data_IF_097516107452
#
_entry.id   IF_097516107452
#
_cell.length_a   1.000
_cell.length_b   1.000
_cell.length_c   1.000
_cell.angle_alpha   90.00
_cell.angle_beta   90.00
_cell.angle_gamma   90.00
#
_symmetry.space_group_name_H-M   'P 1'
#
loop_
_entity.id
_entity.type
_entity.pdbx_description
1 polymer ?
#
# COMPACT_ATOMS: atom_id res chain seq x y z
N UNK A 1 -22.69 8.47 6.40
CA UNK A 1 -22.02 9.48 5.69
C UNK A 1 -20.59 9.94 5.51
N UNK A 2 -20.26 9.95 7.47
CA UNK A 2 -18.96 10.13 7.54
C UNK A 2 -18.17 9.36 7.24
N UNK A 3 -17.69 8.20 7.24
CA UNK A 3 -16.90 7.20 7.05
C UNK A 3 -16.59 6.66 5.71
N UNK A 4 -17.17 6.95 4.51
CA UNK A 4 -16.80 6.56 3.20
C UNK A 4 -15.85 7.92 2.58
N UNK A 5 -16.27 8.80 3.02
CA UNK A 5 -15.18 10.21 2.76
C UNK A 5 -13.94 9.75 3.53
N UNK A 6 -13.78 9.61 4.69
CA UNK A 6 -12.92 9.59 5.84
C UNK A 6 -11.96 8.07 5.49
N UNK A 7 -12.62 7.43 4.73
CA UNK A 7 -12.12 5.94 4.14
C UNK A 7 -10.98 6.34 2.15
N UNK A 8 -12.18 7.28 1.81
CA UNK A 8 -11.53 7.73 0.72
C UNK A 8 -10.38 8.75 0.76
N UNK A 9 -10.58 9.16 1.82
CA UNK A 9 -9.22 10.13 1.75
C UNK A 9 -8.09 9.55 2.19
N UNK A 10 -8.31 8.99 3.28
CA UNK A 10 -7.01 7.30 3.31
C UNK A 10 -6.87 6.73 2.03
N UNK A 11 -7.42 6.53 1.17
CA UNK A 11 -6.91 6.00 -0.04
C UNK A 11 -6.25 6.69 -0.83
N UNK A 12 -6.89 8.15 -0.76
CA UNK A 12 -6.09 9.12 -1.84
C UNK A 12 -4.42 9.59 -0.79
N UNK A 13 -4.36 9.38 0.18
CA UNK A 13 -3.38 9.60 0.98
C UNK A 13 -2.19 8.24 0.79
N UNK A 14 -3.06 7.03 0.42
CA UNK A 14 -2.30 5.73 0.09
C UNK A 14 -1.79 5.92 -1.06
N UNK A 15 -2.58 6.17 -2.16
CA UNK A 15 -2.14 6.23 -3.67
C UNK A 15 -1.35 7.12 -4.06
N UNK A 16 -1.39 8.39 -2.98
CA UNK A 16 -0.23 9.31 -3.53
C UNK A 16 1.41 8.78 -2.98
N UNK A 17 1.28 7.63 -2.07
CA UNK A 17 2.72 7.19 -1.92
C UNK A 17 3.44 6.54 -2.80
N UNK A 18 4.35 7.18 -3.87
CA UNK A 18 5.02 5.92 -5.04
C UNK A 18 5.84 4.53 -4.36
N UNK A 19 5.05 3.80 -5.14
CA UNK A 19 5.17 1.98 -5.20
C UNK A 19 4.43 1.64 -4.10
N UNK A 20 3.40 2.13 -3.22
CA UNK A 20 2.21 1.35 -2.44
C UNK A 20 1.47 0.84 -3.59
N UNK A 21 1.10 0.71 -4.75
CA UNK A 21 -0.15 0.08 -5.01
C UNK A 21 0.78 -0.89 -5.75
N UNK A 22 2.00 -1.03 -6.36
CA UNK A 22 2.55 -1.76 -6.62
C UNK A 22 3.17 -3.29 -5.41
N UNK A 23 3.11 -2.56 -4.52
CA UNK A 23 3.53 -3.11 -3.13
C UNK A 23 2.25 -4.07 -2.41
N UNK A 24 1.15 -3.30 -2.82
CA UNK A 24 -0.43 -3.89 -2.59
C UNK A 24 -0.25 -5.16 -3.62
N UNK A 25 -0.29 -5.03 -4.80
CA UNK A 25 -0.38 -5.26 -5.96
C UNK A 25 0.45 -7.19 -5.92
N UNK A 26 1.57 -7.34 -5.72
CA UNK A 26 2.43 -7.77 -5.26
C UNK A 26 2.15 -9.26 -3.91
N UNK A 27 1.63 -8.09 -3.22
CA UNK A 27 1.07 -9.09 -2.02
C UNK A 27 0.27 -9.84 -1.81
N UNK A 28 -0.43 -8.90 -3.02
CA UNK A 28 -2.08 -10.11 -3.46
C UNK A 28 -1.72 -11.17 -4.19
N UNK A 29 -0.73 -11.31 -5.19
CA UNK A 29 -0.08 -12.49 -5.06
C UNK A 29 0.15 -13.28 -4.24
N UNK A 30 0.96 -12.77 -2.85
CA UNK A 30 0.80 -14.30 -2.15
C UNK A 30 1.60 -12.97 -1.11
N UNK A 31 2.51 -14.14 0.03
CA UNK A 31 3.21 -13.48 1.16
C UNK A 31 4.74 -13.35 0.10
N UNK A 32 5.51 -12.62 0.64
CA UNK A 32 6.69 -11.87 -0.24
C UNK A 32 7.94 -11.52 0.59
N UNK A 33 8.88 -11.24 0.73
CA UNK A 33 10.35 -11.25 1.18
C UNK A 33 10.54 -9.26 0.30
N UNK A 34 11.31 -8.61 1.45
CA UNK A 34 11.75 -7.53 0.82
C UNK A 34 12.82 -7.77 -0.67
N UNK A 35 13.42 -8.98 -0.50
CA UNK A 35 14.30 -9.44 -1.73
C UNK A 35 13.45 -9.52 -2.92
N UNK A 36 12.71 -10.17 -2.65
CA UNK A 36 11.83 -10.98 -3.85
C UNK A 36 10.50 -9.42 -4.49
N UNK A 37 10.10 -8.77 -3.61
CA UNK A 37 9.76 -7.34 -3.93
C UNK A 37 10.80 -6.88 -4.85
N UNK A 38 12.21 -6.31 -4.18
CA UNK A 38 13.13 -5.61 -4.77
C UNK A 38 13.34 -6.17 -6.23
N UNK A 39 13.35 -7.48 -6.08
CA UNK A 39 13.56 -8.58 -7.20
C UNK A 39 12.98 -8.68 -8.99
N UNK A 40 10.80 -8.41 -8.29
CA UNK A 40 9.75 -7.83 -9.72
C UNK A 40 9.61 -6.51 -9.51
N UNK A 41 10.09 -5.95 -8.71
CA UNK A 41 9.86 -4.23 -9.08
C UNK A 41 10.47 -3.38 -10.09
N UNK A 42 10.34 -2.07 -10.46
CA UNK A 42 11.56 -1.33 -11.29
C UNK A 42 11.93 -1.01 -10.12
N UNK A 43 11.67 -0.73 -8.49
CA UNK A 43 11.90 -0.16 -7.97
C UNK A 43 13.24 -0.32 -7.27
N UNK A 44 13.65 0.53 -6.78
CA UNK A 44 15.36 -0.22 -5.67
C UNK A 44 14.46 -0.10 -4.22
N UNK A 45 15.36 -0.46 -3.38
CA UNK A 45 15.37 -1.04 -2.13
C UNK A 45 15.22 -0.49 -1.09
N UNK A 46 15.74 1.14 -1.03
CA UNK A 46 15.07 2.61 -0.03
C UNK A 46 13.69 2.26 0.02
N UNK A 47 12.98 2.43 -1.98
CA UNK A 47 12.07 2.87 -2.34
C UNK A 47 11.07 1.81 -1.64
N UNK A 48 11.15 0.60 -1.78
CA UNK A 48 10.58 -0.48 -1.52
C UNK A 48 10.07 -0.49 0.22
N UNK A 49 11.26 -0.57 0.74
CA UNK A 49 11.34 -0.01 2.61
C UNK A 49 10.29 1.17 2.67
N UNK A 50 10.42 1.79 1.99
CA UNK A 50 9.20 3.04 2.11
C UNK A 50 8.11 2.60 1.88
N UNK A 51 7.83 2.41 0.77
CA UNK A 51 6.73 1.77 0.54
C UNK A 51 6.19 0.59 1.38
N UNK A 52 7.15 0.02 1.93
CA UNK A 52 6.30 -1.14 2.93
C UNK A 52 6.14 -0.44 4.31
N UNK A 53 6.87 0.73 5.03
CA UNK A 53 6.70 1.09 5.77
C UNK A 53 5.45 2.39 6.16
N UNK A 54 4.90 2.81 4.84
CA UNK A 54 3.45 3.50 4.76
C UNK A 54 2.60 2.54 5.19
N UNK A 55 2.24 1.30 4.28
CA UNK A 55 1.44 0.51 4.22
C UNK A 55 1.15 -0.35 5.51
N UNK A 56 2.61 -0.51 6.09
CA UNK A 56 2.81 -1.29 7.73
C UNK A 56 2.36 -0.18 8.77
N UNK A 57 2.54 1.23 8.68
CA UNK A 57 2.17 2.50 9.65
C UNK A 57 0.54 1.61 10.01
N UNK A 58 -0.29 1.54 7.98
CA UNK A 58 -1.65 1.88 8.34
C UNK A 58 -1.92 0.40 9.11
N UNK A 59 -1.40 -0.92 9.52
CA UNK A 59 -2.13 -2.33 10.01
C UNK A 59 -2.30 -2.64 8.58
N UNK A 60 -1.56 -2.38 7.06
CA UNK A 60 -1.93 -3.25 5.72
C UNK A 60 -1.27 -4.57 5.76
N UNK A 61 -0.18 -4.73 6.77
CA UNK A 61 0.88 -6.06 6.23
C UNK A 61 1.53 -6.51 7.82
N UNK A 62 1.31 -7.78 7.78
CA UNK A 62 2.24 -8.33 9.16
C UNK A 62 3.42 -8.56 8.29
N UNK A 63 4.09 -9.25 9.51
CA UNK A 63 5.70 -9.98 9.01
C UNK A 63 5.62 -11.14 9.99
N UNK A 64 6.03 -12.01 9.48
CA UNK A 64 6.56 -13.16 10.60
C UNK A 64 7.24 -13.24 11.55
N UNK A 65 7.82 -11.74 11.68
CA UNK A 65 9.07 -11.83 13.01
C UNK A 65 8.76 -10.90 13.78
N UNK A 66 8.83 -10.75 15.20
CA UNK A 66 8.75 -9.68 15.98
C UNK A 66 9.70 -8.60 15.87
N UNK A 67 9.38 -7.44 15.43
CA UNK A 67 10.17 -6.40 15.60
C UNK A 67 9.65 -4.85 14.60
N UNK A 68 10.59 -4.11 14.95
CA UNK A 68 9.69 -2.46 14.49
C UNK A 68 9.95 -2.28 13.10
N UNK A 69 8.97 -1.70 12.33
CA UNK A 69 9.11 -1.32 10.36
C UNK A 69 10.01 -0.58 10.42
N UNK A 70 10.43 0.35 11.78
CA UNK A 70 11.38 1.97 11.66
C UNK A 70 12.75 1.16 11.28
N UNK A 71 13.33 -0.49 12.21
CA UNK A 71 14.43 -0.99 12.18
C UNK A 71 14.74 -1.74 10.34
N UNK A 72 16.21 -2.26 10.05
CA UNK A 72 16.15 -2.80 9.03
C UNK A 72 15.12 -3.88 8.60
N UNK A 73 14.10 -3.68 7.89
CA UNK A 73 13.58 -4.65 7.33
C UNK A 73 14.90 -6.29 7.05
N UNK A 74 14.46 -7.26 8.38
CA UNK A 74 15.09 -8.55 7.95
C UNK A 74 14.53 -8.91 6.44
N UNK A 75 15.16 -9.51 5.56
CA UNK A 75 15.65 -9.79 3.98
C UNK A 75 14.90 -11.40 3.96
N UNK A 76 15.01 -12.20 5.41
CA UNK A 76 14.44 -13.16 4.66
C UNK A 76 13.03 -13.34 5.39
N UNK A 77 12.99 -12.67 6.45
CA UNK A 77 10.72 -12.76 6.81
C UNK A 77 9.68 -12.46 5.95
N UNK A 78 9.05 -13.62 5.37
CA UNK A 78 7.76 -13.15 4.02
C UNK A 78 6.72 -12.12 5.22
N UNK A 79 5.92 -11.58 4.52
CA UNK A 79 5.05 -10.28 4.70
C UNK A 79 4.09 -11.08 3.88
N UNK A 80 3.37 -10.68 4.22
CA UNK A 80 1.27 -10.73 3.69
C UNK A 80 0.93 -9.76 4.34
N UNK A 81 -0.53 -9.68 3.38
CA UNK A 81 -1.91 -8.81 3.53
C UNK A 81 -1.96 -8.99 4.97
N UNK A 82 -2.73 -8.70 5.66
CA UNK A 82 -3.51 -8.51 6.83
C UNK A 82 -4.97 -8.33 6.27
N UNK A 83 -6.03 -8.58 7.07
CA UNK A 83 -7.89 -8.84 6.28
C UNK A 83 -8.22 -6.78 6.28
N UNK A 84 -7.63 -6.38 6.69
CA UNK A 84 -7.62 -4.69 6.15
C UNK A 84 -6.94 -4.78 4.51
N UNK A 85 -5.56 -5.05 4.45
CA UNK A 85 -4.74 -4.91 3.95
C UNK A 85 -5.23 -5.54 2.31
N UNK A 86 -6.45 -6.33 2.41
CA UNK A 86 -6.79 -7.24 1.60
C UNK A 86 -8.00 -6.63 0.89
N UNK A 87 -9.09 -6.28 2.26
CA UNK A 87 -9.95 -5.48 2.03
C UNK A 87 -9.83 -3.59 0.91
N UNK A 88 -8.43 -3.34 1.02
CA UNK A 88 -7.90 -2.16 0.76
C UNK A 88 -7.39 -2.81 -1.10
N UNK A 89 -7.00 -4.01 -1.32
CA UNK A 89 -6.51 -4.39 -2.34
C UNK A 89 -7.73 -4.43 -3.15
N UNK A 90 -8.99 -5.11 -2.39
CA UNK A 90 -9.97 -4.61 -3.37
C UNK A 90 -11.01 -3.75 -3.84
N UNK A 91 -10.50 -3.00 -2.70
CA UNK A 91 -11.37 -1.64 -3.29
C UNK A 91 -10.69 -0.45 -4.16
N UNK A 92 -9.63 -0.35 -3.77
CA UNK A 92 -8.05 -0.63 -5.30
C UNK A 92 -8.38 -0.96 -6.73
N UNK A 93 -8.61 -2.05 -6.67
CA UNK A 93 -9.40 -3.32 -7.74
C UNK A 93 -10.96 -2.62 -8.46
N UNK A 94 -11.14 -1.24 -7.87
CA UNK A 94 -12.59 -0.82 -8.54
C UNK A 94 -12.00 0.55 -9.22
N UNK A 95 -12.50 0.29 -11.27
CA UNK A 95 -12.16 1.61 -11.37
C UNK A 95 -13.05 2.18 -11.02
N UNK A 96 -14.17 2.44 -10.81
CA UNK A 96 -15.16 3.50 -9.48
C UNK A 96 -14.62 4.21 -8.77
N UNK A 97 -13.67 3.53 -8.24
CA UNK A 97 -12.76 3.71 -6.71
C UNK A 97 -11.65 4.98 -7.25
N UNK A 98 -11.39 4.55 -8.51
CA UNK A 98 -10.15 5.37 -9.03
C UNK A 98 -10.92 6.55 -9.66
N UNK A 99 -12.04 6.84 -10.49
CA UNK A 99 -12.47 8.04 -11.43
C UNK A 99 -13.07 8.63 -10.17
N UNK A 100 -13.05 8.15 -8.75
CA UNK A 100 -13.39 8.91 -7.48
C UNK A 100 -12.63 9.78 -6.99
N UNK A 101 -11.16 9.23 -7.04
CA UNK A 101 -10.11 10.02 -6.66
C UNK A 101 -9.29 10.67 -6.88
N UNK A 102 -9.77 10.31 -8.77
CA UNK A 102 -8.76 11.28 -10.14
C UNK A 102 -9.98 12.53 -10.22
N UNK A 103 -11.03 11.87 -10.27
CA UNK A 103 -12.18 13.08 -10.57
C UNK A 103 -12.19 13.99 -9.43
N UNK A 104 -12.17 14.21 -7.79
CA UNK A 104 -11.90 14.69 -7.06
C UNK A 104 -10.55 15.90 -7.19
N UNK A 105 -9.67 15.59 -8.21
CA UNK A 105 -8.38 16.10 -8.46
C UNK A 105 -8.38 17.17 -9.30
N UNK A 106 -9.49 16.80 -10.36
CA UNK A 106 -9.54 17.74 -11.65
C UNK A 106 -10.81 18.95 -10.73
N UNK A 107 -11.66 18.63 -10.11
CA UNK A 107 -12.41 19.77 -9.60
C UNK A 107 -11.93 20.83 -8.46
N UNK A 108 -10.58 20.59 -7.72
CA UNK A 108 -9.84 20.97 -7.35
C UNK A 108 -8.69 22.32 -7.76
N UNK A 109 -8.25 21.99 -9.11
CA UNK A 109 -7.63 22.85 -10.18
C UNK A 109 -8.53 23.91 -11.22
N UNK A 110 -9.69 24.20 -10.68
CA UNK A 110 -10.31 25.18 -10.84
C UNK A 110 -11.22 26.43 -10.79
N UNK A 111 -10.22 26.77 -9.61
CA UNK A 111 -11.16 27.63 -8.63
C UNK A 111 -9.89 28.48 -8.35
#
# INVERSE_FOLDING_TARGET
MGNSANELDALCELVNHRGVVEVLDALAGGPRTVRELCGSMTMRRPGVSRALRVIAARGLVSAGGAGSWDEPLEIGNPMALTDRGWRTVELLASFAVWETIYGQTDSVGDR
#
